data_IF_428664247632
#
_entry.id   IF_428664247632
#
_cell.length_a   1.000
_cell.length_b   1.000
_cell.length_c   1.000
_cell.angle_alpha   90.00
_cell.angle_beta   90.00
_cell.angle_gamma   90.00
#
_symmetry.space_group_name_H-M   'P 1'
#
loop_
_entity.id
_entity.type
_entity.pdbx_description
1 polymer ?
#
# COMPACT_ATOMS: atom_id res chain seq x y z
N UNK A 1 16.20 20.07 -4.79
CA UNK A 1 14.92 19.93 -4.41
C UNK A 1 14.85 19.44 -5.60
N UNK A 2 14.40 17.79 -6.03
CA UNK A 2 13.44 16.69 -6.95
C UNK A 2 12.06 17.23 -6.89
N UNK A 3 11.41 18.06 -7.35
CA UNK A 3 10.00 17.87 -7.49
C UNK A 3 9.50 16.27 -7.59
N UNK A 4 8.51 15.89 -6.90
CA UNK A 4 7.93 14.00 -7.44
C UNK A 4 7.48 14.59 -8.20
N UNK A 5 7.53 14.12 -9.63
CA UNK A 5 6.16 13.76 -10.65
C UNK A 5 5.12 13.99 -10.00
N UNK A 6 3.66 14.19 -10.41
CA UNK A 6 2.51 14.29 -9.32
C UNK A 6 1.75 13.01 -9.33
N UNK A 7 1.42 12.24 -8.71
CA UNK A 7 0.87 10.97 -8.70
C UNK A 7 -0.38 10.82 -9.90
N UNK A 8 -0.34 9.88 -10.86
CA UNK A 8 -1.57 10.50 -11.97
C UNK A 8 -2.70 9.42 -11.20
N UNK A 9 -2.34 8.39 -10.83
CA UNK A 9 -3.66 7.25 -9.81
C UNK A 9 -2.76 6.51 -8.68
N UNK A 10 -3.55 6.54 -7.87
CA UNK A 10 -3.63 5.45 -6.83
C UNK A 10 -4.52 4.49 -6.89
N UNK A 11 -4.77 3.06 -6.21
CA UNK A 11 -5.79 2.14 -6.35
C UNK A 11 -5.34 1.48 -4.90
N UNK A 12 -6.68 1.15 -4.02
CA UNK A 12 -6.26 0.04 -2.99
C UNK A 12 -7.24 -1.02 -3.32
N UNK A 13 -6.67 -2.14 -3.04
CA UNK A 13 -8.02 -3.05 -3.64
C UNK A 13 -7.45 -4.22 -2.00
N UNK A 14 -8.38 -4.97 -2.15
CA UNK A 14 -7.76 -6.23 -0.93
C UNK A 14 -8.47 -7.53 -1.43
N UNK A 15 -7.85 -8.57 -0.61
CA UNK A 15 -8.73 -9.93 -0.95
C UNK A 15 -8.56 -10.40 0.50
N UNK A 16 -9.57 -11.18 1.35
CA UNK A 16 -10.16 -11.35 2.46
C UNK A 16 -9.76 -13.19 2.34
N UNK A 17 -8.74 -14.38 2.72
CA UNK A 17 -9.06 -15.49 2.84
C UNK A 17 -9.08 -16.32 3.89
N UNK A 18 -9.94 -16.83 3.90
CA UNK A 18 -10.35 -17.46 5.75
C UNK A 18 -9.25 -19.05 5.33
N UNK A 19 -8.38 -19.08 6.30
CA UNK A 19 -7.68 -20.25 6.29
C UNK A 19 -7.77 -21.00 7.53
N UNK A 20 -8.28 -22.15 7.46
CA UNK A 20 -8.88 -23.43 8.80
C UNK A 20 -7.93 -23.05 9.53
N UNK A 21 -6.23 -22.89 9.38
CA UNK A 21 -5.32 -23.48 10.18
C UNK A 21 -4.60 -22.23 10.74
N UNK A 22 -5.25 -21.12 9.85
CA UNK A 22 -4.50 -20.17 10.46
C UNK A 22 -4.75 -20.10 12.44
N UNK A 23 -3.49 -19.46 12.61
CA UNK A 23 -3.66 -18.90 13.66
C UNK A 23 -4.24 -17.75 14.58
N UNK A 24 -3.86 -16.98 13.64
CA UNK A 24 -4.20 -15.21 13.71
C UNK A 24 -3.94 -14.74 12.33
N UNK A 25 -4.52 -13.21 12.17
CA UNK A 25 -4.79 -12.57 10.76
C UNK A 25 -3.28 -12.07 10.24
N UNK A 26 -2.87 -12.26 9.14
CA UNK A 26 -2.09 -12.26 8.24
C UNK A 26 -2.51 -11.02 7.47
N UNK A 27 -1.54 -9.82 7.37
CA UNK A 27 -1.89 -9.25 6.66
C UNK A 27 -0.75 -9.23 5.94
N UNK A 28 -0.93 -9.18 4.46
CA UNK A 28 0.34 -8.75 3.28
C UNK A 28 -0.55 -7.32 2.64
N UNK A 29 0.80 -6.84 2.24
CA UNK A 29 0.85 -5.70 1.36
C UNK A 29 1.75 -5.68 0.01
N UNK A 30 0.97 -6.30 -1.07
CA UNK A 30 1.68 -6.17 -2.51
C UNK A 30 1.48 -5.05 -3.16
N UNK A 31 3.05 -4.48 -3.28
CA UNK A 31 3.02 -3.16 -3.92
C UNK A 31 3.27 -3.56 -5.69
N UNK A 32 2.66 -2.36 -6.28
CA UNK A 32 2.52 -2.12 -7.58
C UNK A 32 3.10 -1.24 -8.37
N UNK A 33 4.51 -0.39 -8.58
CA UNK A 33 4.07 0.79 -8.68
C UNK A 33 4.62 0.84 -10.22
N UNK A 34 4.17 1.73 -10.93
CA UNK A 34 4.40 2.10 -12.25
C UNK A 34 5.04 3.43 -12.95
N UNK A 35 6.07 3.63 -13.30
CA UNK A 35 6.82 4.88 -13.64
C UNK A 35 7.21 4.96 -15.17
N UNK A 36 6.87 5.51 -16.03
CA UNK A 36 6.56 5.43 -17.50
C UNK A 36 8.13 6.26 -17.88
N UNK A 37 8.55 7.63 -16.89
CA UNK A 37 9.62 7.96 -16.97
C UNK A 37 11.30 6.80 -17.25
N UNK A 38 11.52 5.85 -16.02
CA UNK A 38 12.06 5.07 -16.28
C UNK A 38 11.98 3.56 -17.07
N UNK A 39 10.99 3.27 -17.59
CA UNK A 39 10.62 1.93 -17.81
C UNK A 39 10.52 0.90 -16.98
N UNK A 40 10.35 1.28 -15.76
CA UNK A 40 10.43 0.23 -14.98
C UNK A 40 9.39 -0.15 -13.81
N UNK A 41 8.49 -1.22 -13.90
CA UNK A 41 7.72 -1.59 -12.61
C UNK A 41 8.28 -2.01 -11.50
N UNK A 42 8.69 -0.93 -10.14
CA UNK A 42 8.81 -1.69 -8.89
C UNK A 42 7.76 -2.40 -7.72
N UNK A 43 7.91 -3.75 -7.82
CA UNK A 43 7.01 -4.17 -7.09
C UNK A 43 7.68 -5.01 -5.71
N UNK A 44 6.89 -5.22 -4.79
CA UNK A 44 7.28 -5.80 -3.22
C UNK A 44 6.39 -6.06 -2.28
N UNK A 45 6.20 -7.21 -1.44
CA UNK A 45 5.55 -7.65 -1.27
C UNK A 45 6.42 -7.20 0.32
N UNK A 46 5.39 -7.07 1.42
CA UNK A 46 5.48 -6.70 3.10
C UNK A 46 4.11 -7.90 3.71
N UNK A 47 4.59 -8.00 4.92
CA UNK A 47 4.12 -8.89 5.65
C UNK A 47 3.75 -8.21 7.24
N UNK A 48 2.82 -8.51 7.76
CA UNK A 48 2.34 -7.84 9.10
C UNK A 48 1.46 -8.45 9.67
N UNK A 49 1.78 -8.39 11.16
CA UNK A 49 1.10 -9.37 12.33
C UNK A 49 -0.41 -8.06 12.32
N UNK A 50 -1.36 -8.27 12.40
CA UNK A 50 -2.79 -7.20 12.52
C UNK A 50 -2.18 -6.14 13.35
N UNK A 51 -1.74 -6.49 14.67
CA UNK A 51 -1.45 -5.43 15.77
C UNK A 51 -0.59 -4.43 15.25
N UNK A 52 0.41 -4.91 14.53
CA UNK A 52 1.98 -4.56 13.66
C UNK A 52 1.44 -3.37 12.19
N UNK A 53 0.07 -4.06 11.80
CA UNK A 53 0.20 -2.87 10.41
C UNK A 53 -0.77 -2.18 11.59
N UNK A 54 -1.73 -1.86 12.93
CA UNK A 54 -2.59 -1.22 13.11
C UNK A 54 -2.39 -0.20 14.11
N UNK A 55 -1.72 -0.98 15.36
CA UNK A 55 -1.13 -0.13 16.32
C UNK A 55 -0.10 -0.01 16.36
N UNK A 56 0.84 -0.21 15.94
CA UNK A 56 3.02 -0.52 15.99
C UNK A 56 2.92 1.09 15.20
N UNK A 57 2.85 1.86 15.41
CA UNK A 57 3.55 3.29 14.87
C UNK A 57 5.04 2.76 14.14
N UNK A 58 5.50 2.11 14.76
CA UNK A 58 6.93 2.32 14.68
C UNK A 58 7.53 0.65 14.21
N UNK A 59 6.71 -0.39 13.90
CA UNK A 59 6.78 -1.14 13.11
C UNK A 59 8.48 -0.90 11.92
N UNK A 60 9.22 -1.82 11.92
CA UNK A 60 10.16 -2.05 11.05
C UNK A 60 9.80 -2.35 9.50
N UNK A 61 8.38 -3.16 9.46
CA UNK A 61 8.46 -3.27 8.31
C UNK A 61 7.43 -2.51 7.98
N UNK A 62 6.86 -1.54 8.46
CA UNK A 62 5.81 -0.37 8.12
C UNK A 62 7.21 0.83 8.07
N UNK A 63 7.99 1.21 8.54
CA UNK A 63 9.38 1.78 7.97
C UNK A 63 9.95 1.58 6.40
N UNK A 64 10.07 0.08 6.49
CA UNK A 64 10.26 -0.55 5.18
C UNK A 64 9.05 -0.23 4.41
N UNK A 65 7.93 -0.21 4.32
CA UNK A 65 7.02 -0.30 2.99
C UNK A 65 6.93 1.33 3.15
N UNK A 66 7.07 2.67 4.16
CA UNK A 66 7.45 3.58 3.79
C UNK A 66 8.87 4.60 3.22
N UNK A 67 9.74 3.74 3.33
CA UNK A 67 11.03 3.99 2.31
C UNK A 67 10.93 3.16 1.05
N UNK A 68 10.03 1.67 1.09
CA UNK A 68 10.02 1.82 -0.44
C UNK A 68 8.91 2.54 -1.33
N UNK A 69 7.95 3.16 -0.20
CA UNK A 69 7.00 4.28 -1.62
C UNK A 69 7.52 5.16 -1.95
N UNK A 70 8.89 6.26 -0.97
CA UNK A 70 9.90 7.05 -0.74
C UNK A 70 10.93 6.95 -2.13
N UNK A 71 11.35 5.75 -2.12
CA UNK A 71 12.06 5.49 -3.04
C UNK A 71 11.37 5.24 -4.67
N UNK A 72 10.43 4.45 -4.38
CA UNK A 72 9.38 4.57 -6.16
C UNK A 72 9.31 5.94 -5.92
N UNK A 73 9.28 7.28 -5.47
CA UNK A 73 9.28 8.62 -5.93
C UNK A 73 7.63 8.81 -6.02
N UNK A 74 7.14 8.09 -4.51
CA UNK A 74 5.95 8.60 -3.77
C UNK A 74 6.62 10.13 -2.48
N UNK A 75 5.44 11.18 -3.01
CA UNK A 75 6.31 12.08 -2.21
C UNK A 75 6.29 11.99 -0.72
N UNK A 76 7.87 12.18 0.09
CA UNK A 76 7.71 11.90 1.39
C UNK A 76 6.93 13.06 2.64
N UNK A 77 6.55 13.62 2.05
CA UNK A 77 5.75 15.11 2.78
C UNK A 77 4.44 14.85 2.92
N UNK A 78 3.85 13.79 2.25
CA UNK A 78 2.13 13.57 2.57
C UNK A 78 1.74 12.64 2.32
N UNK A 79 2.13 12.36 0.85
CA UNK A 79 1.36 10.83 0.09
C UNK A 79 1.68 9.69 0.87
N UNK A 80 3.28 9.30 0.59
CA UNK A 80 3.77 7.87 1.26
C UNK A 80 2.95 7.45 2.71
N UNK A 81 3.09 8.63 3.56
CA UNK A 81 2.04 8.02 4.77
C UNK A 81 0.47 8.14 4.40
N UNK A 82 0.24 8.90 3.99
CA UNK A 82 -1.34 8.52 3.46
C UNK A 82 -2.03 7.43 2.70
N UNK A 83 -1.24 6.76 2.15
CA UNK A 83 -1.03 5.95 1.20
C UNK A 83 -1.48 4.15 2.37
N UNK A 84 -0.09 4.40 3.29
CA UNK A 84 0.02 3.44 4.59
C UNK A 84 -1.37 3.39 5.37
N UNK A 85 -2.00 4.84 5.54
CA UNK A 85 -3.58 5.39 6.35
C UNK A 85 -4.83 4.39 5.99
N UNK A 86 -4.80 4.94 4.66
CA UNK A 86 -5.58 4.63 3.42
C UNK A 86 -5.65 2.58 3.63
N UNK A 87 -4.59 1.99 3.89
CA UNK A 87 -4.88 0.74 3.97
C UNK A 87 -5.06 0.31 4.69
N UNK A 88 -4.52 0.91 6.32
CA UNK A 88 -5.09 1.13 7.51
C UNK A 88 -6.62 1.15 7.65
N UNK A 89 -7.23 1.94 7.25
CA UNK A 89 -8.25 2.43 6.75
C UNK A 89 -9.64 1.27 6.52
N UNK A 90 -8.70 0.66 5.10
CA UNK A 90 -9.78 -0.23 4.46
C UNK A 90 -9.76 -1.61 5.44
N UNK A 91 -8.86 -2.01 5.88
CA UNK A 91 -8.55 -2.95 6.77
C UNK A 91 -9.72 -2.37 7.97
N UNK A 92 -9.53 -1.51 8.50
CA UNK A 92 -10.91 -1.39 9.87
C UNK A 92 -12.42 -1.38 9.09
N UNK A 93 -12.52 -0.73 8.41
CA UNK A 93 -13.79 -0.64 7.68
C UNK A 93 -14.69 -2.36 7.26
N UNK A 94 -13.65 -2.95 7.44
CA UNK A 94 -14.09 -4.50 6.62
C UNK A 94 -15.12 -5.16 8.19
N UNK A 95 -16.10 -5.30 7.89
CA UNK A 95 -17.84 -5.40 8.59
C UNK A 95 -17.18 -6.48 9.30
N UNK A 96 -16.55 -7.85 8.52
CA UNK A 96 -15.96 -8.84 9.18
C UNK A 96 -15.16 -8.95 10.16
N UNK A 97 -13.82 -7.61 10.74
CA UNK A 97 -12.88 -7.37 12.01
C UNK A 97 -14.03 -6.53 12.51
N UNK A 98 -14.71 -5.88 12.44
CA UNK A 98 -15.69 -5.28 13.11
C UNK A 98 -16.46 -6.09 14.21
N UNK A 99 -17.03 -7.25 13.52
CA UNK A 99 -17.74 -8.36 14.36
C UNK A 99 -17.11 -9.32 15.22
N UNK A 100 -15.71 -8.76 15.05
CA UNK A 100 -14.79 -10.53 15.62
C UNK A 100 -14.79 -11.49 14.91
N UNK A 101 -15.51 -11.31 13.47
CA UNK A 101 -15.91 -13.08 12.99
C UNK A 101 -14.88 -13.82 11.99
N UNK A 102 -13.87 -12.73 11.79
CA UNK A 102 -12.98 -13.12 11.37
C UNK A 102 -11.48 -12.92 11.70
N UNK A 103 -10.59 -13.73 12.19
CA UNK A 103 -9.57 -12.97 13.46
C UNK A 103 -8.52 -14.00 13.09
N UNK A 104 -8.99 -15.01 11.85
CA UNK A 104 -8.00 -16.31 11.42
C UNK A 104 -7.85 -15.99 9.61
N UNK A 105 -6.72 -16.14 9.45
CA UNK A 105 -6.55 -16.30 7.69
C UNK A 105 -5.55 -15.20 7.12
N UNK A 106 -5.81 -14.67 6.03
CA UNK A 106 -4.38 -13.84 4.98
C UNK A 106 -5.69 -13.09 4.89
N UNK A 107 -5.54 -11.55 4.75
CA UNK A 107 -5.47 -9.94 4.34
C UNK A 107 -4.63 -9.80 3.33
N UNK A 108 -4.91 -9.83 1.94
CA UNK A 108 -3.92 -9.77 1.28
C UNK A 108 -4.66 -7.82 0.67
N UNK A 109 -3.49 -6.57 0.76
CA UNK A 109 -3.72 -5.45 0.21
C UNK A 109 -3.26 -5.08 -1.21
N UNK A 110 -3.93 -4.70 -2.10
CA UNK A 110 -2.75 -4.41 -3.57
C UNK A 110 -2.76 -3.16 -3.63
N UNK A 111 -1.89 -2.33 -2.98
CA UNK A 111 -1.48 -0.80 -3.51
C UNK A 111 -0.73 -0.64 -5.10
N UNK A 112 -1.55 0.05 -6.06
CA UNK A 112 -1.29 -0.13 -7.21
C UNK A 112 -1.18 1.56 -7.19
N UNK A 113 0.11 1.91 -8.06
CA UNK A 113 0.46 3.44 -8.27
C UNK A 113 0.75 3.81 -9.48
N UNK A 114 0.49 5.00 -9.96
CA UNK A 114 0.74 4.81 -11.48
C UNK A 114 1.16 6.45 -11.33
N UNK A 115 2.59 6.97 -11.86
CA UNK A 115 3.15 8.05 -12.35
C UNK A 115 2.31 8.55 -14.00
N UNK A 116 2.48 9.87 -14.18
CA UNK A 116 1.97 9.89 -15.69
C UNK A 116 3.36 9.74 -16.37
N UNK A 117 2.37 9.46 -17.87
CA UNK A 117 3.99 9.33 -18.82
C UNK A 117 4.28 11.08 -19.26
N UNK A 118 5.73 11.12 -19.61
CA UNK A 118 5.91 12.53 -19.95
C UNK A 118 5.59 12.38 -21.60
N UNK A 119 4.53 11.78 -22.25
CA UNK A 119 3.97 12.00 -23.66
C UNK A 119 2.34 12.42 -23.41
N UNK A 120 1.74 12.23 -21.66
CA UNK A 120 0.99 12.82 -21.51
C UNK A 120 0.40 14.59 -21.01
N UNK A 121 2.05 15.14 -20.80
CA UNK A 121 2.22 16.41 -20.14
C UNK A 121 2.34 16.91 -21.46
N UNK A 122 2.20 17.00 -22.85
CA UNK A 122 2.03 17.50 -24.19
C UNK A 122 0.78 17.95 -24.75
N UNK A 123 -0.24 17.68 -23.66
CA UNK A 123 -1.57 18.05 -24.70
C UNK A 123 -2.35 19.45 -24.20
N UNK A 124 -1.71 20.10 -23.60
CA UNK A 124 -2.09 21.17 -23.85
C UNK A 124 -1.36 22.62 -24.22
N UNK A 125 -1.14 22.76 -25.52
CA UNK A 125 -1.25 23.94 -26.67
C UNK A 125 -2.12 24.40 -27.29
#
# INVERSE_FOLDING_TARGET
>A
MTSGAPLLEYKISHRLEQQRYADDLTIIVDTEILRHDCGNTKKSQFSFSLNEFVQDEYSLNKEKLYYFLIEAGIDEDNDAQFMINDMIFSLSDLPCLKNKRFTRGVWTVFLYVRFPSNEESTSTS
#
